data_IF_879568919865
#
_entry.id   IF_879568919865
#
_cell.length_a   1.000
_cell.length_b   1.000
_cell.length_c   1.000
_cell.angle_alpha   90.00
_cell.angle_beta   90.00
_cell.angle_gamma   90.00
#
_symmetry.space_group_name_H-M   'P 1'
#
loop_
_entity.id
_entity.type
_entity.pdbx_description
1 polymer ?
#
# COMPACT_ATOMS: atom_id res chain seq x y z
N UNK A 1 26.50 -32.03 -14.55
CA UNK A 1 25.92 -31.81 -13.28
C UNK A 1 26.69 -30.27 -12.82
N UNK A 2 25.44 -29.33 -13.74
CA UNK A 2 26.40 -27.53 -13.18
C UNK A 2 25.28 -27.32 -11.86
N UNK A 3 26.01 -26.96 -10.72
CA UNK A 3 25.40 -26.30 -9.90
C UNK A 3 25.30 -24.90 -10.18
N UNK A 4 24.41 -24.53 -10.45
CA UNK A 4 23.37 -23.36 -10.25
C UNK A 4 23.95 -22.41 -9.34
N UNK A 5 24.91 -21.66 -9.03
CA UNK A 5 25.09 -21.00 -7.60
C UNK A 5 23.55 -20.01 -7.71
N UNK A 6 22.87 -20.11 -6.62
CA UNK A 6 21.82 -19.74 -6.84
C UNK A 6 22.22 -17.47 -6.29
N UNK A 7 22.21 -16.68 -7.41
CA UNK A 7 22.49 -16.14 -7.58
C UNK A 7 21.52 -14.94 -6.58
N UNK A 8 22.37 -14.12 -5.57
CA UNK A 8 21.80 -13.59 -4.29
C UNK A 8 20.34 -12.75 -4.28
N UNK A 9 19.02 -13.27 -4.17
CA UNK A 9 17.70 -13.26 -4.89
C UNK A 9 17.81 -11.86 -3.74
N UNK A 10 18.51 -10.96 -4.32
CA UNK A 10 18.63 -9.53 -3.74
C UNK A 10 17.77 -8.48 -3.48
N UNK A 11 17.47 -7.42 -2.08
CA UNK A 11 16.74 -6.27 -2.16
C UNK A 11 16.67 -5.72 -3.74
N UNK A 12 18.13 -5.62 -4.72
CA UNK A 12 18.48 -4.89 -5.65
C UNK A 12 17.59 -5.34 -7.07
N UNK A 13 17.64 -6.47 -6.48
CA UNK A 13 16.85 -7.65 -7.83
C UNK A 13 15.26 -7.03 -8.39
N UNK A 14 14.84 -7.18 -6.96
CA UNK A 14 13.36 -6.88 -6.61
C UNK A 14 13.25 -5.10 -7.30
N UNK A 15 13.82 -4.45 -6.54
CA UNK A 15 13.60 -3.53 -6.99
C UNK A 15 13.67 -2.53 -8.52
N UNK A 16 15.33 -3.43 -9.06
CA UNK A 16 15.42 -3.30 -10.23
C UNK A 16 14.56 -4.00 -11.49
N UNK A 17 13.76 -5.07 -11.16
CA UNK A 17 12.40 -5.95 -12.09
C UNK A 17 11.20 -4.91 -11.72
N UNK A 18 11.14 -4.61 -10.30
CA UNK A 18 9.60 -3.85 -10.74
C UNK A 18 10.10 -2.25 -11.15
N UNK A 19 11.12 -1.71 -11.40
CA UNK A 19 11.43 -0.35 -12.53
C UNK A 19 11.50 -0.62 -13.46
N UNK A 20 11.98 -1.90 -13.93
CA UNK A 20 11.86 -2.27 -15.75
C UNK A 20 10.16 -2.41 -16.08
N UNK A 21 9.30 -2.66 -14.97
CA UNK A 21 8.29 -3.17 -15.30
C UNK A 21 7.56 -2.06 -15.37
N UNK A 22 7.92 -1.06 -14.43
CA UNK A 22 6.92 0.10 -14.87
C UNK A 22 7.60 0.84 -15.54
N UNK A 23 8.65 1.02 -16.28
CA UNK A 23 9.49 1.58 -17.02
C UNK A 23 8.87 1.15 -18.40
N UNK A 24 8.52 -0.12 -18.45
CA UNK A 24 8.20 -0.47 -20.09
C UNK A 24 6.75 0.03 -20.21
N UNK A 25 5.60 -0.27 -18.86
CA UNK A 25 4.28 0.63 -19.32
C UNK A 25 4.38 1.99 -18.64
N UNK A 26 5.07 2.83 -18.63
CA UNK A 26 5.21 3.89 -18.03
C UNK A 26 3.79 4.73 -18.46
N UNK A 27 3.70 4.91 -19.26
CA UNK A 27 2.46 5.79 -19.14
C UNK A 27 1.25 5.69 -19.05
N UNK A 28 1.12 3.82 -18.84
CA UNK A 28 -0.25 3.16 -17.69
C UNK A 28 -0.06 3.39 -16.38
N UNK A 29 0.70 3.33 -16.06
CA UNK A 29 1.21 3.24 -14.59
C UNK A 29 0.77 5.13 -14.25
N UNK A 30 1.56 5.75 -14.99
CA UNK A 30 1.29 7.17 -14.81
C UNK A 30 -0.19 7.82 -14.74
N UNK A 31 -0.96 7.32 -15.71
CA UNK A 31 -2.23 7.22 -15.83
C UNK A 31 -2.83 6.94 -14.40
N UNK A 32 -2.63 5.69 -13.77
CA UNK A 32 -3.14 5.01 -12.88
C UNK A 32 -2.57 6.00 -11.36
N UNK A 33 -1.16 6.62 -11.19
CA UNK A 33 -0.96 6.96 -10.43
C UNK A 33 -1.20 8.64 -10.28
N UNK A 34 -1.80 9.27 -11.08
CA UNK A 34 -2.37 10.10 -11.65
C UNK A 34 -4.24 10.05 -10.89
N UNK A 35 -4.45 9.21 -11.45
CA UNK A 35 -5.75 8.89 -10.95
C UNK A 35 -6.27 8.39 -9.43
N UNK A 36 -5.66 7.27 -8.88
CA UNK A 36 -5.41 7.21 -7.50
C UNK A 36 -4.61 7.57 -6.43
N UNK A 37 -3.11 7.21 -7.21
CA UNK A 37 -2.22 7.93 -6.02
C UNK A 37 -2.10 9.25 -6.47
N UNK A 38 -1.61 10.15 -6.80
CA UNK A 38 -2.17 11.75 -6.66
C UNK A 38 -3.15 12.04 -5.93
N UNK A 39 -4.72 12.09 -5.52
CA UNK A 39 -4.93 12.58 -4.99
C UNK A 39 -4.92 11.91 -3.17
N UNK A 40 -4.36 10.72 -3.62
CA UNK A 40 -4.18 9.81 -2.03
C UNK A 40 -3.07 10.94 -1.49
N UNK A 41 -2.09 10.60 -2.11
CA UNK A 41 -0.62 11.38 -1.63
C UNK A 41 -0.96 13.29 -1.27
N UNK A 42 -1.48 13.76 -2.20
CA UNK A 42 -2.03 15.13 -1.63
C UNK A 42 -2.65 15.36 -0.63
N UNK A 43 -3.17 14.51 -0.55
CA UNK A 43 -4.42 14.28 0.77
C UNK A 43 -3.82 13.67 1.83
N UNK A 44 -2.79 13.32 2.00
CA UNK A 44 -1.59 12.28 3.59
C UNK A 44 -0.78 13.81 3.67
N UNK A 45 -0.50 14.85 2.55
CA UNK A 45 0.43 16.00 2.72
C UNK A 45 -0.09 16.93 3.40
N UNK A 46 -1.67 17.14 2.79
CA UNK A 46 -2.26 18.62 3.18
C UNK A 46 -2.89 18.51 4.27
N UNK A 47 -3.31 17.42 4.43
CA UNK A 47 -4.79 16.78 6.06
C UNK A 47 -3.70 17.10 7.51
N UNK A 48 -2.91 17.48 7.44
CA UNK A 48 -1.93 17.60 8.82
C UNK A 48 -2.09 19.23 8.95
N UNK A 49 -1.47 19.42 7.89
CA UNK A 49 -1.39 21.65 8.28
C UNK A 49 -2.69 21.74 7.97
N UNK A 50 -4.37 21.20 7.04
CA UNK A 50 -5.26 21.45 7.66
C UNK A 50 -5.52 21.67 9.29
N UNK A 51 -5.79 20.24 9.50
CA UNK A 51 -5.80 20.10 10.94
C UNK A 51 -5.37 21.04 11.76
N UNK A 52 -3.83 21.48 11.65
CA UNK A 52 -3.23 22.29 12.56
C UNK A 52 -3.76 23.42 12.10
N UNK A 53 -4.17 24.51 10.81
CA UNK A 53 -4.81 25.54 10.82
C UNK A 53 -6.43 25.06 11.47
N UNK A 54 -7.39 24.39 11.71
CA UNK A 54 -8.62 24.45 12.34
C UNK A 54 -8.13 24.17 13.58
N UNK A 55 -7.31 23.95 14.24
CA UNK A 55 -7.21 23.35 15.78
C UNK A 55 -6.08 24.91 16.22
N UNK A 56 -5.35 25.78 15.68
CA UNK A 56 -5.02 26.40 16.04
C UNK A 56 -4.71 28.26 15.07
N UNK A 57 -5.67 28.07 15.45
CA UNK A 57 -6.40 29.69 14.41
C UNK A 57 -5.19 30.72 14.34
N UNK A 58 -3.93 31.30 13.62
CA UNK A 58 -3.35 32.35 13.55
C UNK A 58 -4.72 33.96 13.80
N UNK A 59 -4.02 34.97 14.23
CA UNK A 59 -5.01 35.88 15.33
C UNK A 59 -5.32 36.65 14.06
N UNK A 60 -4.47 36.89 13.06
CA UNK A 60 -4.94 37.75 12.21
C UNK A 60 -4.90 37.38 10.40
N UNK A 61 -6.76 37.64 9.64
CA UNK A 61 -6.33 37.73 8.37
C UNK A 61 -6.51 37.10 7.48
N UNK A 62 -5.78 35.44 7.58
CA UNK A 62 -6.55 34.71 6.50
C UNK A 62 -7.91 33.78 6.71
N UNK A 63 -8.73 34.87 7.55
CA UNK A 63 -10.16 34.55 7.53
C UNK A 63 -11.33 34.27 6.43
N UNK A 64 -10.49 34.93 5.35
CA UNK A 64 -11.17 35.52 4.15
C UNK A 64 -11.72 33.84 2.94
N UNK A 65 -10.87 33.14 2.56
CA UNK A 65 -10.52 32.24 1.78
C UNK A 65 -11.26 31.09 2.52
N UNK A 66 -10.64 30.75 3.29
CA UNK A 66 -11.22 29.63 4.12
C UNK A 66 -12.99 29.74 4.51
N UNK A 67 -13.01 30.66 5.03
CA UNK A 67 -14.71 31.30 5.43
C UNK A 67 -15.69 30.88 4.28
N UNK A 68 -15.09 31.36 2.99
CA UNK A 68 -15.85 31.77 1.60
C UNK A 68 -16.40 30.14 1.35
N UNK A 69 -15.41 29.08 1.22
CA UNK A 69 -15.49 27.87 0.98
C UNK A 69 -16.25 27.19 1.72
N UNK A 70 -16.56 27.11 2.95
CA UNK A 70 -17.01 27.23 4.47
C UNK A 70 -18.61 27.03 4.48
N UNK A 71 -18.73 28.62 3.87
CA UNK A 71 -20.07 29.17 4.47
C UNK A 71 -20.80 28.81 3.58
N UNK A 72 -21.71 28.01 3.26
CA UNK A 72 -22.59 27.78 2.51
C UNK A 72 -23.89 27.90 3.83
N UNK A 73 -23.79 27.83 4.55
CA UNK A 73 -24.97 28.71 5.46
C UNK A 73 -24.73 29.53 6.54
N UNK A 74 -25.43 31.47 6.93
CA UNK A 74 -25.16 31.90 8.03
C UNK A 74 -26.19 31.46 8.84
N UNK A 75 -25.89 30.75 9.82
CA UNK A 75 -26.64 30.75 10.89
C UNK A 75 -25.84 30.47 12.28
N UNK A 76 -26.22 32.06 12.91
CA UNK A 76 -25.87 32.46 14.28
C UNK A 76 -26.76 31.41 15.34
N UNK A 77 -25.72 30.51 15.90
CA UNK A 77 -25.99 30.36 17.17
C UNK A 77 -24.79 28.88 17.87
N UNK A 78 -23.96 29.62 18.81
CA UNK A 78 -22.68 28.61 19.45
C UNK A 78 -23.46 27.34 19.81
N UNK A 79 -22.54 26.75 19.20
CA UNK A 79 -22.54 25.17 19.78
C UNK A 79 -21.43 23.91 19.29
N UNK A 80 -20.63 22.83 19.45
CA UNK A 80 -19.41 22.82 19.56
C UNK A 80 -18.67 22.59 18.58
N UNK A 81 -17.34 23.14 18.54
CA UNK A 81 -16.26 23.03 17.81
C UNK A 81 -16.07 21.79 17.41
N UNK A 82 -16.71 20.60 18.15
CA UNK A 82 -15.89 18.84 18.37
C UNK A 82 -16.94 18.13 17.54
N UNK A 83 -18.31 18.37 16.69
CA UNK A 83 -18.36 17.72 16.36
C UNK A 83 -18.16 17.69 14.57
N UNK A 84 -17.73 18.79 14.08
CA UNK A 84 -17.57 19.11 12.73
C UNK A 84 -16.07 18.63 12.51
N UNK A 85 -15.10 18.28 13.40
CA UNK A 85 -13.94 18.38 13.38
C UNK A 85 -13.50 16.82 13.04
N UNK A 86 -14.83 15.76 13.83
CA UNK A 86 -15.02 14.14 14.13
C UNK A 86 -15.55 13.65 12.35
N UNK A 87 -16.12 14.54 12.13
CA UNK A 87 -17.21 14.06 11.06
C UNK A 87 -16.05 14.32 9.64
N UNK A 88 -15.73 15.38 9.84
CA UNK A 88 -14.28 15.80 8.77
C UNK A 88 -13.42 14.61 8.71
N UNK A 89 -12.67 14.07 9.82
CA UNK A 89 -11.63 13.10 10.19
C UNK A 89 -12.27 11.87 9.60
N UNK A 90 -13.21 11.32 10.27
CA UNK A 90 -14.17 10.08 9.49
C UNK A 90 -13.94 9.94 7.97
N UNK A 91 -14.96 11.14 7.26
CA UNK A 91 -14.59 11.43 5.93
C UNK A 91 -13.53 11.15 5.51
N UNK A 92 -12.63 11.89 5.59
CA UNK A 92 -11.10 11.54 5.05
C UNK A 92 -10.62 10.42 5.12
N UNK A 93 -10.94 9.56 6.29
CA UNK A 93 -10.29 8.07 6.73
C UNK A 93 -10.89 7.48 5.72
N UNK A 94 -12.45 7.49 5.15
CA UNK A 94 -12.76 7.48 4.54
C UNK A 94 -12.55 7.02 2.75
N UNK A 95 -12.06 8.56 2.32
CA UNK A 95 -11.33 8.43 1.36
C UNK A 95 -10.01 8.14 1.36
N UNK A 96 -9.39 8.08 2.07
CA UNK A 96 -7.53 7.58 1.96
C UNK A 96 -8.14 6.27 1.92
N UNK A 97 -8.89 5.46 2.76
CA UNK A 97 -8.44 4.10 3.05
C UNK A 97 -9.61 3.97 1.47
N UNK A 98 -10.24 4.36 0.87
CA UNK A 98 -10.97 4.13 -0.58
C UNK A 98 -10.15 3.88 -1.65
N UNK A 99 -9.65 5.27 -1.56
CA UNK A 99 -8.31 5.26 -2.36
C UNK A 99 -6.72 4.53 -2.38
N UNK A 100 -6.66 4.07 -1.08
CA UNK A 100 -5.67 3.17 -1.16
C UNK A 100 -5.68 1.87 -1.48
N UNK A 101 -6.92 1.43 -1.09
CA UNK A 101 -7.60 -0.11 -1.77
C UNK A 101 -7.68 -0.07 -3.23
N UNK A 102 -8.45 1.01 -3.97
CA UNK A 102 -8.02 1.26 -5.37
C UNK A 102 -7.05 1.29 -6.27
N UNK A 103 -6.08 2.09 -5.76
CA UNK A 103 -4.82 2.05 -6.22
C UNK A 103 -3.85 0.80 -5.84
N UNK A 104 -3.89 0.25 -4.81
CA UNK A 104 -3.21 -1.00 -4.42
C UNK A 104 -3.41 -1.93 -5.69
N UNK A 105 -4.97 -1.63 -5.53
CA UNK A 105 -5.58 -3.07 -6.53
C UNK A 105 -5.58 -3.01 -8.32
N UNK A 106 -5.50 -1.73 -8.40
CA UNK A 106 -5.09 -1.27 -10.03
C UNK A 106 -3.42 -1.40 -10.10
N UNK A 107 -2.79 -0.91 -9.16
CA UNK A 107 -1.57 -1.32 -9.68
C UNK A 107 -0.90 -2.66 -9.77
N UNK A 108 -1.21 -3.11 -8.29
CA UNK A 108 -1.17 -4.91 -8.35
C UNK A 108 -1.81 -5.85 -9.34
N UNK A 109 -2.88 -5.69 -9.91
CA UNK A 109 -3.18 -6.18 -11.28
C UNK A 109 -2.79 -5.68 -12.50
N UNK A 110 -2.06 -4.27 -12.95
CA UNK A 110 -1.52 -4.28 -13.97
C UNK A 110 -0.09 -4.63 -13.85
N UNK A 111 0.90 -4.63 -12.47
CA UNK A 111 2.32 -5.07 -12.58
C UNK A 111 1.94 -6.64 -12.79
N UNK A 112 0.87 -7.30 -12.03
CA UNK A 112 0.68 -8.80 -12.54
C UNK A 112 0.63 -9.04 -13.54
N UNK A 113 -0.13 -8.30 -14.90
CA UNK A 113 -0.07 -8.64 -16.47
C UNK A 113 1.01 -8.03 -17.16
N UNK A 114 1.96 -6.77 -16.60
CA UNK A 114 2.45 -6.50 -17.01
C UNK A 114 3.94 -7.55 -16.94
N UNK A 115 4.21 -8.35 -15.68
CA UNK A 115 4.88 -9.59 -16.16
C UNK A 115 4.46 -10.69 -16.86
N UNK A 116 3.55 -10.63 -17.24
CA UNK A 116 3.35 -11.94 -18.23
C UNK A 116 3.18 -11.35 -19.80
N UNK A 117 3.65 -9.66 -19.90
CA UNK A 117 3.56 -9.63 -21.27
C UNK A 117 2.04 -9.06 -21.66
N UNK A 118 1.13 -9.31 -21.22
CA UNK A 118 0.02 -8.92 -22.06
C UNK A 118 -0.29 -7.25 -21.90
N UNK A 119 -1.14 -6.89 -23.34
CA UNK A 119 -1.39 -5.61 -22.80
C UNK A 119 -2.86 -5.36 -22.01
N UNK A 120 -1.88 -4.24 -20.96
CA UNK A 120 -3.24 -4.08 -19.93
C UNK A 120 -3.93 -2.90 -20.15
N UNK A 121 -5.06 -2.81 -20.11
CA UNK A 121 -6.41 -2.48 -20.79
C UNK A 121 -6.82 -1.55 -19.16
N UNK A 122 -6.83 0.08 -19.08
CA UNK A 122 -6.68 0.80 -17.94
C UNK A 122 -8.51 0.11 -17.17
N UNK A 123 -9.60 0.45 -18.62
CA UNK A 123 -10.60 -0.30 -17.72
C UNK A 123 -10.96 -1.34 -17.49
N UNK A 124 -10.20 -2.65 -17.77
CA UNK A 124 -10.89 -4.06 -17.41
C UNK A 124 -9.73 -3.83 -16.08
N UNK A 125 -8.76 -3.60 -15.72
CA UNK A 125 -8.17 -3.10 -14.41
C UNK A 125 -8.97 -2.33 -13.45
N UNK A 126 -9.72 -1.51 -13.81
CA UNK A 126 -10.49 -0.53 -12.87
C UNK A 126 -11.91 -1.80 -12.98
N UNK A 127 -12.47 -2.03 -13.50
CA UNK A 127 -13.89 -2.85 -14.04
C UNK A 127 -13.31 -4.24 -12.99
N UNK A 128 -12.24 -4.93 -12.96
CA UNK A 128 -11.81 -5.75 -12.21
C UNK A 128 -11.71 -5.45 -10.60
N UNK A 129 -10.86 -4.07 -10.38
CA UNK A 129 -10.45 -3.56 -9.17
C UNK A 129 -11.92 -3.39 -8.54
N UNK A 130 -12.92 -2.82 -9.21
CA UNK A 130 -14.23 -2.78 -8.64
C UNK A 130 -15.11 -3.94 -7.69
N UNK A 131 -14.79 -4.95 -8.53
CA UNK A 131 -15.20 -6.88 -7.92
C UNK A 131 -14.15 -6.81 -7.14
N UNK A 132 -13.39 -6.35 -6.98
CA UNK A 132 -12.32 -6.95 -5.52
C UNK A 132 -12.14 -6.18 -4.59
N UNK A 133 -12.55 -4.91 -4.81
CA UNK A 133 -12.67 -4.07 -3.74
C UNK A 133 -13.84 -4.87 -2.31
N UNK A 134 -14.98 -5.46 -2.73
CA UNK A 134 -15.14 -5.99 -1.60
C UNK A 134 -14.15 -7.37 -0.90
N UNK A 135 -13.49 -8.04 -1.45
CA UNK A 135 -12.33 -8.94 -0.61
C UNK A 135 -11.97 -8.29 -0.16
N UNK A 136 -10.87 -7.16 -0.65
CA UNK A 136 -10.07 -6.16 -0.13
C UNK A 136 -10.43 -5.34 1.45
N UNK A 137 -11.78 -4.86 0.80
CA UNK A 137 -12.54 -4.40 2.21
C UNK A 137 -12.50 -5.40 3.41
N UNK A 138 -13.13 -6.47 3.11
CA UNK A 138 -13.26 -7.26 4.20
C UNK A 138 -12.03 -7.77 4.57
N UNK A 139 -11.13 -7.62 4.09
CA UNK A 139 -10.02 -8.19 4.30
C UNK A 139 -8.63 -7.07 5.05
N UNK A 140 -9.09 -6.07 4.86
CA UNK A 140 -8.34 -4.87 5.41
C UNK A 140 -8.85 -4.21 7.00
N UNK A 141 -10.63 -5.03 7.07
CA UNK A 141 -11.02 -4.74 8.19
C UNK A 141 -10.60 -5.60 9.10
N UNK A 142 -10.32 -6.76 8.29
CA UNK A 142 -10.19 -8.16 9.60
C UNK A 142 -8.54 -7.76 10.11
N UNK A 143 -7.42 -7.05 9.12
CA UNK A 143 -6.47 -6.84 9.39
C UNK A 143 -6.38 -5.67 10.83
N UNK A 144 -7.08 -4.64 10.24
CA UNK A 144 -7.51 -3.28 11.33
C UNK A 144 -8.05 -4.42 12.66
N UNK A 145 -9.34 -5.34 12.51
CA UNK A 145 -9.58 -5.54 13.85
C UNK A 145 -8.50 -6.37 14.68
N UNK A 146 -7.71 -7.25 13.95
CA UNK A 146 -6.69 -7.97 14.61
C UNK A 146 -5.90 -7.07 15.13
N UNK A 147 -5.03 -5.90 14.40
CA UNK A 147 -4.23 -5.05 15.17
C UNK A 147 -4.95 -4.20 15.97
N UNK A 148 -6.22 -3.91 15.85
CA UNK A 148 -6.58 -3.07 17.28
C UNK A 148 -6.69 -4.01 18.18
N UNK A 149 -7.33 -5.33 18.42
CA UNK A 149 -7.24 -6.37 19.17
C UNK A 149 -6.35 -6.53 19.71
N UNK A 150 -5.32 -6.80 18.92
CA UNK A 150 -3.37 -6.87 19.95
C UNK A 150 -3.28 -5.66 20.98
N UNK A 151 -3.23 -4.71 20.05
CA UNK A 151 -3.15 -3.25 20.87
C UNK A 151 -3.82 -2.74 22.07
N UNK A 152 -4.55 -3.22 22.03
CA UNK A 152 -6.02 -3.40 23.06
C UNK A 152 -5.79 -4.13 24.13
N UNK A 153 -5.39 -5.63 23.95
CA UNK A 153 -4.80 -6.31 24.93
C UNK A 153 -4.05 -6.27 25.57
N UNK A 154 -2.91 -6.18 24.76
CA UNK A 154 -1.24 -5.72 25.33
C UNK A 154 -1.71 -4.61 25.69
N UNK A 155 -2.02 -3.37 25.58
CA UNK A 155 -1.99 -2.06 26.31
C UNK A 155 -2.73 -2.41 27.80
N UNK A 156 -3.89 -2.81 27.60
CA UNK A 156 -5.00 -3.06 28.85
C UNK A 156 -4.18 -3.78 29.73
N UNK A 157 -3.19 -4.98 29.33
CA UNK A 157 -2.84 -6.00 30.00
C UNK A 157 -1.31 -4.76 30.76
N UNK A 158 -0.50 -3.83 30.27
CA UNK A 158 0.55 -3.20 30.59
C UNK A 158 -0.11 -2.08 32.05
N UNK A 159 -1.66 -2.19 31.24
CA UNK A 159 -2.18 -0.89 32.29
C UNK A 159 -2.62 -1.77 33.47
N UNK A 160 -2.75 -2.90 33.71
CA UNK A 160 -3.48 -3.81 34.59
C UNK A 160 -1.98 -3.72 35.97
N UNK A 161 -0.77 -3.78 34.94
CA UNK A 161 0.49 -4.16 35.58
C UNK A 161 1.06 -2.39 36.30
N UNK A 162 0.51 -1.71 35.77
CA UNK A 162 0.94 -0.95 36.37
C UNK A 162 0.37 -0.46 37.64
N UNK A 163 -0.89 -0.09 37.14
CA UNK A 163 -1.53 0.39 38.83
C UNK A 163 -1.50 -0.52 39.94
N UNK A 164 -0.92 -2.11 39.59
CA UNK A 164 -0.67 -2.54 41.24
C UNK A 164 0.02 -3.38 41.34
N UNK A 165 1.54 -2.48 40.45
CA UNK A 165 2.60 -2.45 41.16
C UNK A 165 3.53 -1.19 41.06
N UNK A 166 3.76 -0.37 41.55
CA UNK A 166 4.03 1.23 42.14
C UNK A 166 5.07 1.59 41.88
N UNK A 167 5.86 0.45 41.80
CA UNK A 167 7.64 0.18 41.75
C UNK A 167 8.51 0.41 41.15
N UNK A 168 8.11 -0.06 39.59
CA UNK A 168 8.99 -0.39 38.52
C UNK A 168 8.76 0.12 36.90
N UNK A 169 7.10 1.18 37.08
CA UNK A 169 6.64 1.36 35.89
C UNK A 169 6.86 2.14 34.63
N UNK A 170 8.22 2.67 34.77
CA UNK A 170 8.64 3.62 33.40
C UNK A 170 9.39 2.46 32.52
N UNK A 171 10.09 1.56 33.03
CA UNK A 171 11.02 0.73 32.28
C UNK A 171 10.09 -0.77 31.81
N UNK A 172 8.97 -1.17 32.58
CA UNK A 172 8.02 -2.46 32.17
C UNK A 172 6.76 -1.64 30.93
N UNK A 173 6.92 -0.41 31.05
CA UNK A 173 6.13 0.35 29.99
C UNK A 173 6.93 0.71 28.99
N UNK A 174 7.95 0.55 28.40
CA UNK A 174 8.86 1.32 27.77
C UNK A 174 9.37 -0.06 27.09
N UNK A 175 9.48 -1.23 27.64
CA UNK A 175 9.54 -2.44 27.33
C UNK A 175 9.06 -3.67 26.86
N UNK A 176 7.40 -3.30 27.06
CA UNK A 176 6.37 -3.36 27.47
C UNK A 176 6.07 -2.59 25.53
N UNK A 177 5.89 -1.39 25.50
CA UNK A 177 5.98 -0.73 24.45
C UNK A 177 6.55 -1.14 22.92
N UNK A 178 8.11 -1.61 23.01
CA UNK A 178 9.31 -2.25 22.74
C UNK A 178 8.41 -3.41 22.02
N UNK A 179 8.07 -4.06 22.76
CA UNK A 179 7.78 -5.56 22.59
C UNK A 179 6.31 -5.38 21.28
N UNK A 180 5.18 -4.57 21.74
CA UNK A 180 4.20 -4.99 21.05
C UNK A 180 4.55 -4.10 19.23
N UNK A 181 5.83 -3.22 19.57
CA UNK A 181 6.06 -2.40 18.06
C UNK A 181 6.56 -3.96 17.69
N UNK A 182 7.19 -4.66 17.94
CA UNK A 182 8.18 -5.31 17.63
C UNK A 182 6.90 -7.05 16.91
N UNK A 183 6.33 -7.22 17.73
CA UNK A 183 5.28 -8.29 17.41
C UNK A 183 3.88 -7.51 16.34
N UNK A 184 3.60 -6.19 16.41
CA UNK A 184 3.00 -5.71 15.11
C UNK A 184 3.83 -5.58 13.99
N UNK A 185 5.14 -5.32 14.41
CA UNK A 185 5.69 -5.16 13.19
C UNK A 185 6.27 -6.33 12.61
N UNK A 186 6.40 -7.55 13.31
CA UNK A 186 6.13 -8.92 12.67
C UNK A 186 4.91 -9.62 12.14
N UNK A 187 4.20 -9.23 12.79
CA UNK A 187 2.39 -9.42 11.89
C UNK A 187 2.46 -8.53 10.55
N UNK A 188 2.91 -7.10 10.58
CA UNK A 188 2.96 -6.50 9.60
C UNK A 188 3.48 -7.00 8.59
N UNK A 189 5.25 -7.17 8.83
CA UNK A 189 5.71 -8.08 7.33
C UNK A 189 5.10 -8.72 6.89
N UNK A 190 4.49 -10.57 7.75
CA UNK A 190 3.95 -11.25 7.50
C UNK A 190 2.74 -11.02 6.50
N UNK A 191 1.94 -10.24 6.77
CA UNK A 191 0.97 -9.41 6.24
C UNK A 191 1.43 -8.61 5.06
N UNK A 192 2.30 -8.24 4.63
CA UNK A 192 2.79 -7.07 3.26
C UNK A 192 2.06 -7.43 2.10
N UNK A 193 2.19 -9.06 2.10
CA UNK A 193 1.40 -9.47 0.27
C UNK A 193 0.18 -9.90 0.64
N UNK A 194 -0.64 -9.98 1.76
CA UNK A 194 -1.75 -10.00 2.29
C UNK A 194 -2.72 -9.44 1.00
N UNK A 195 -2.89 -7.99 0.30
CA UNK A 195 -3.14 -7.29 -0.35
C UNK A 195 -3.15 -7.87 -1.81
N UNK A 196 -1.89 -8.28 -2.02
CA UNK A 196 -1.80 -8.84 -3.35
C UNK A 196 -2.53 -10.05 -3.39
N UNK A 197 -2.13 -10.51 -2.53
CA UNK A 197 -3.21 -12.24 -2.80
C UNK A 197 -4.52 -11.92 -2.83
N UNK A 198 -4.75 -10.89 -2.18
CA UNK A 198 -6.76 -10.82 -2.06
C UNK A 198 -6.90 -10.30 -3.79
N UNK A 199 -6.18 -9.51 -4.36
CA UNK A 199 -5.89 -9.13 -5.87
C UNK A 199 -6.21 -10.18 -6.95
N UNK A 200 -5.23 -11.11 -6.85
CA UNK A 200 -4.45 -11.90 -7.36
C UNK A 200 -4.95 -13.18 -7.79
N UNK A 201 -5.26 -13.42 -6.21
CA UNK A 201 -6.14 -14.91 -6.15
C UNK A 201 -7.58 -14.98 -5.67
N UNK A 202 -7.75 -13.54 -5.96
CA UNK A 202 -9.62 -13.57 -5.55
C UNK A 202 -9.86 -13.76 -4.27
N UNK A 203 -9.14 -14.47 -3.44
CA UNK A 203 -9.84 -15.29 -1.81
C UNK A 203 -9.80 -13.95 -1.38
N UNK A 204 -10.90 -14.05 -0.01
CA UNK A 204 -11.54 -13.24 0.50
C UNK A 204 -11.17 -13.39 2.53
N UNK A 205 -11.48 -12.82 2.85
CA UNK A 205 -11.16 -13.21 4.64
C UNK A 205 -9.85 -13.28 5.08
N UNK A 206 -10.11 -14.71 6.33
CA UNK A 206 -8.52 -14.74 7.06
C UNK A 206 -7.61 -15.86 6.13
N UNK A 207 -8.11 -16.42 4.67
CA UNK A 207 -7.21 -16.78 4.03
C UNK A 207 -6.14 -16.13 3.30
N UNK A 208 -6.26 -15.29 2.86
CA UNK A 208 -5.35 -14.31 2.16
C UNK A 208 -4.43 -14.22 3.20
N UNK A 209 -4.68 -13.60 4.33
CA UNK A 209 -3.94 -13.86 5.39
C UNK A 209 -2.84 -14.79 6.33
N UNK A 210 -3.52 -15.68 5.82
CA UNK A 210 -2.65 -17.16 6.07
C UNK A 210 -1.73 -17.61 5.15
N UNK A 211 -2.58 -17.21 3.65
CA UNK A 211 -1.06 -17.55 2.51
C UNK A 211 -0.25 -16.44 2.53
N UNK A 212 -0.62 -15.02 3.00
CA UNK A 212 1.03 -14.16 2.19
C UNK A 212 1.82 -14.45 4.36
N UNK A 213 1.30 -14.79 5.05
CA UNK A 213 2.01 -15.85 6.30
C UNK A 213 2.96 -16.89 5.42
N UNK A 214 2.60 -18.03 4.78
CA UNK A 214 2.72 -19.08 4.15
C UNK A 214 4.12 -18.57 3.15
N UNK A 215 3.61 -17.90 2.09
CA UNK A 215 4.22 -17.61 1.19
C UNK A 215 5.77 -16.57 1.58
N UNK A 216 5.65 -15.76 2.46
CA UNK A 216 6.71 -15.20 3.49
C UNK A 216 7.84 -15.59 3.82
N UNK A 217 7.52 -17.32 4.44
CA UNK A 217 8.14 -18.00 5.01
C UNK A 217 9.43 -18.23 4.13
N UNK A 218 10.23 -18.00 4.81
CA UNK A 218 11.51 -18.02 4.06
C UNK A 218 12.34 -16.74 3.61
N UNK A 219 11.63 -15.57 3.19
CA UNK A 219 12.38 -14.12 2.85
C UNK A 219 11.36 -13.31 3.44
N UNK A 220 11.09 -13.14 4.76
CA UNK A 220 11.05 -12.51 5.87
C UNK A 220 11.79 -11.68 6.02
N UNK A 221 13.20 -11.83 6.46
CA UNK A 221 14.19 -10.32 6.10
C UNK A 221 13.92 -9.41 4.91
N UNK A 222 13.82 -10.02 3.43
CA UNK A 222 13.46 -9.26 2.64
C UNK A 222 12.55 -8.86 2.78
N UNK A 223 11.48 -9.30 2.73
CA UNK A 223 10.26 -8.25 3.32
C UNK A 223 9.89 -7.38 4.24
N UNK A 224 10.99 -7.67 5.34
CA UNK A 224 11.44 -6.65 6.49
C UNK A 224 12.28 -5.47 5.83
N UNK A 225 12.75 -5.81 5.06
CA UNK A 225 14.11 -4.82 4.32
C UNK A 225 13.55 -3.73 3.53
N UNK A 226 12.33 -4.25 2.66
CA UNK A 226 11.57 -3.25 1.68
C UNK A 226 10.63 -2.63 2.49
N UNK A 227 10.33 -3.38 3.58
CA UNK A 227 9.14 -2.58 4.55
C UNK A 227 9.72 -1.06 5.24
N UNK A 228 10.93 -1.39 5.75
CA UNK A 228 11.93 -0.33 6.00
C UNK A 228 12.44 0.40 5.34
N UNK A 229 12.82 0.12 4.18
CA UNK A 229 13.46 1.09 2.91
C UNK A 229 12.22 2.02 2.95
N UNK A 230 11.03 1.42 2.26
CA UNK A 230 9.70 2.26 1.68
C UNK A 230 9.17 3.07 2.98
N UNK A 231 9.07 2.72 4.32
CA UNK A 231 8.73 3.25 5.50
C UNK A 231 9.44 4.33 5.72
N UNK A 232 10.56 4.00 5.98
CA UNK A 232 11.64 5.10 6.76
C UNK A 232 11.61 6.52 5.24
N UNK A 233 11.91 5.77 3.89
CA UNK A 233 11.34 7.32 3.13
C UNK A 233 10.24 7.59 3.19
N UNK A 234 9.12 7.32 3.26
CA UNK A 234 7.86 7.60 3.31
C UNK A 234 7.51 8.68 4.52
N UNK A 235 8.02 8.13 5.89
CA UNK A 235 8.50 8.52 6.95
C UNK A 235 9.50 9.79 6.85
N UNK A 236 10.38 10.14 6.37
CA UNK A 236 11.19 11.44 6.08
C UNK A 236 10.12 12.11 5.18
N UNK A 237 9.38 11.91 4.04
CA UNK A 237 8.68 12.73 3.30
C UNK A 237 7.80 13.43 3.95
N UNK A 238 7.14 12.49 4.82
CA UNK A 238 5.87 13.19 5.45
C UNK A 238 6.64 13.90 6.82
N UNK A 239 7.22 14.33 7.52
CA UNK A 239 8.46 14.69 8.52
C UNK A 239 9.05 15.96 8.39
N UNK A 240 9.22 15.70 6.66
CA UNK A 240 10.09 17.33 6.38
C UNK A 240 8.85 17.96 6.17
N UNK A 241 7.73 17.64 5.44
CA UNK A 241 6.58 18.64 5.10
C UNK A 241 5.54 18.93 6.49
N UNK A 242 5.89 18.53 7.67
CA UNK A 242 4.76 18.37 8.77
C UNK A 242 5.92 19.82 9.75
N UNK A 243 7.77 19.54 9.68
CA UNK A 243 8.48 20.26 10.47
C UNK A 243 8.74 21.44 9.71
N UNK A 244 8.36 22.10 8.25
CA UNK A 244 8.30 23.12 7.98
C UNK A 244 7.09 23.96 7.82
N UNK A 245 6.41 23.15 8.20
CA UNK A 245 4.30 23.99 8.12
C UNK A 245 4.20 24.13 9.60
N UNK A 246 5.54 23.90 10.98
CA UNK A 246 5.45 24.44 11.81
C UNK A 246 6.37 25.84 12.29
N UNK A 247 7.37 25.78 11.48
CA UNK A 247 8.15 26.56 11.46
C UNK A 247 7.68 28.15 10.98
N UNK A 248 7.10 27.91 9.87
CA UNK A 248 6.70 29.17 8.99
C UNK A 248 5.44 30.31 9.40
N UNK A 249 4.62 29.38 10.70
CA UNK A 249 3.30 30.35 10.89
C UNK A 249 3.57 31.92 11.74
N UNK A 250 5.24 32.26 11.58
CA UNK A 250 5.61 33.26 12.20
C UNK A 250 5.72 34.43 11.67
N UNK A 251 5.92 34.36 10.15
CA UNK A 251 6.23 35.62 9.40
C UNK A 251 6.19 36.03 8.33
N UNK A 252 4.90 37.02 7.97
CA UNK A 252 4.24 37.03 6.53
C UNK A 252 5.15 37.99 5.34
N UNK A 253 5.74 36.87 4.68
CA UNK A 253 6.08 37.17 3.41
C UNK A 253 5.78 35.92 2.72
N UNK A 254 5.16 36.89 1.45
CA UNK A 254 4.37 35.93 0.28
C UNK A 254 5.24 35.50 -0.49
N UNK A 255 6.64 35.29 -0.66
CA UNK A 255 7.35 34.36 -0.81
C UNK A 255 7.40 33.00 -0.23
N UNK A 256 7.66 33.40 0.85
CA UNK A 256 7.44 31.85 1.78
C UNK A 256 6.16 31.06 1.05
N UNK A 257 5.00 31.83 1.12
CA UNK A 257 3.80 31.32 0.96
C UNK A 257 3.59 30.27 -0.55
N UNK A 258 4.67 30.72 -1.44
CA UNK A 258 5.04 29.91 -2.59
C UNK A 258 5.63 28.49 -2.53
N UNK A 259 6.72 28.96 -1.51
CA UNK A 259 7.78 27.99 -0.99
C UNK A 259 7.03 26.08 -0.19
N UNK A 260 6.01 26.92 0.34
CA UNK A 260 4.95 25.90 1.17
C UNK A 260 4.06 25.32 -0.21
N UNK A 261 3.18 26.31 -1.20
CA UNK A 261 2.92 25.24 -2.47
C UNK A 261 4.29 24.07 -3.41
N UNK A 262 5.46 24.95 -3.38
CA UNK A 262 5.84 24.53 -4.28
C UNK A 262 6.26 22.72 -3.77
N UNK A 263 6.39 22.83 -1.93
CA UNK A 263 6.82 22.10 -0.97
C UNK A 263 6.21 20.63 -1.18
N UNK A 264 4.60 20.98 -1.18
CA UNK A 264 3.73 20.09 -1.09
C UNK A 264 3.34 19.47 -2.07
N UNK A 265 3.65 20.14 -3.37
CA UNK A 265 3.62 19.68 -4.62
C UNK A 265 4.80 18.32 -4.75
N UNK A 266 6.04 19.05 -4.49
CA UNK A 266 7.29 18.15 -4.80
C UNK A 266 6.99 16.80 -3.58
N UNK A 267 6.84 17.03 -2.40
CA UNK A 267 6.62 15.93 -1.56
C UNK A 267 5.40 15.49 -2.04
N UNK A 268 3.97 15.64 -2.42
CA UNK A 268 3.22 14.96 -2.73
C UNK A 268 3.64 14.30 -4.00
N UNK A 269 4.41 14.64 -5.17
CA UNK A 269 5.14 13.78 -6.21
C UNK A 269 5.93 12.63 -6.05
N UNK A 270 6.80 13.12 -5.09
CA UNK A 270 7.66 12.12 -4.57
C UNK A 270 6.90 10.72 -3.77
N UNK A 271 6.16 11.18 -2.69
CA UNK A 271 5.26 10.44 -2.00
C UNK A 271 4.32 9.08 -3.10
N UNK A 272 3.58 9.95 -3.97
CA UNK A 272 3.25 9.19 -5.13
C UNK A 272 4.05 8.30 -5.89
N UNK A 273 5.23 8.66 -6.49
CA UNK A 273 6.23 7.49 -6.58
C UNK A 273 6.67 6.41 -5.77
N UNK A 274 6.80 6.67 -4.75
CA UNK A 274 7.51 6.26 -3.25
C UNK A 274 5.87 4.97 -3.14
N UNK A 275 4.78 5.48 -3.21
CA UNK A 275 3.73 4.34 -2.98
C UNK A 275 3.67 3.23 -4.40
N UNK A 276 3.67 3.95 -5.04
CA UNK A 276 3.92 3.49 -6.59
C UNK A 276 4.46 2.23 -6.80
N UNK A 277 6.32 2.70 -6.11
CA UNK A 277 7.51 1.45 -6.18
C UNK A 277 7.42 0.59 -5.05
N UNK A 278 6.29 0.92 -4.01
CA UNK A 278 6.12 -0.25 -3.07
C UNK A 278 5.16 -1.05 -3.24
N UNK A 279 4.01 -0.60 -3.57
CA UNK A 279 3.37 -1.65 -4.67
C UNK A 279 3.49 -2.04 -5.40
N UNK A 280 4.22 -2.17 -7.05
CA UNK A 280 5.27 -2.65 -7.32
C UNK A 280 6.45 -3.81 -7.02
N UNK A 281 6.58 -3.59 -6.18
CA UNK A 281 7.87 -4.27 -5.15
C UNK A 281 7.10 -5.16 -4.58
N UNK A 282 5.89 -5.34 -3.63
CA UNK A 282 5.07 -6.30 -2.78
C UNK A 282 4.57 -7.01 -3.99
N UNK A 283 4.53 -6.67 -5.26
CA UNK A 283 3.88 -7.59 -6.35
C UNK A 283 4.91 -8.49 -6.32
N UNK A 284 6.07 -8.31 -7.38
CA UNK A 284 7.46 -8.67 -7.86
C UNK A 284 7.73 -9.52 -6.22
N UNK A 285 7.90 -9.18 -5.11
CA UNK A 285 8.27 -10.04 -4.42
C UNK A 285 7.15 -11.03 -3.97
N UNK A 286 5.77 -10.85 -4.48
CA UNK A 286 4.85 -12.09 -4.18
C UNK A 286 4.84 -13.12 -5.32
N UNK A 287 5.22 -12.28 -6.35
CA UNK A 287 6.21 -13.46 -7.84
C UNK A 287 7.02 -14.60 -7.24
N UNK A 288 8.28 -13.61 -6.80
CA UNK A 288 9.16 -14.09 -6.37
C UNK A 288 9.11 -15.43 -5.09
N UNK A 289 7.94 -15.01 -4.43
CA UNK A 289 7.42 -16.07 -3.22
C UNK A 289 7.07 -17.26 -3.82
N UNK A 290 6.25 -17.08 -4.53
CA UNK A 290 5.20 -17.92 -5.57
C UNK A 290 6.44 -19.01 -6.13
N UNK A 291 7.53 -18.11 -7.12
CA UNK A 291 8.85 -18.80 -7.79
C UNK A 291 9.43 -19.97 -6.59
N UNK A 292 9.62 -19.69 -5.16
CA UNK A 292 10.57 -20.17 -4.54
C UNK A 292 9.65 -21.45 -4.02
N UNK A 293 8.15 -21.49 -4.00
CA UNK A 293 7.43 -22.75 -3.54
C UNK A 293 6.93 -23.57 -4.88
N UNK A 294 7.70 -23.21 -5.71
CA UNK A 294 7.66 -24.33 -7.13
C UNK A 294 6.11 -23.98 -7.86
N UNK A 295 5.05 -23.34 -7.28
CA UNK A 295 3.99 -22.90 -7.98
C UNK A 295 3.59 -21.82 -8.63
N UNK A 296 5.27 -21.16 -8.91
CA UNK A 296 4.76 -20.59 -10.27
C UNK A 296 4.79 -21.15 -11.59
N UNK A 297 5.88 -22.45 -11.41
CA UNK A 297 6.11 -23.06 -13.09
C UNK A 297 4.70 -23.96 -13.70
N UNK A 298 3.69 -24.42 -12.31
CA UNK A 298 2.63 -24.83 -12.31
C UNK A 298 1.82 -23.82 -12.85
N UNK A 299 1.44 -22.44 -13.01
CA UNK A 299 0.91 -21.51 -13.00
C UNK A 299 1.60 -20.71 -14.30
N UNK A 300 2.30 -20.47 -14.00
CA UNK A 300 3.16 -20.35 -15.69
C UNK A 300 2.55 -21.50 -16.87
N UNK A 301 2.92 -22.56 -16.56
CA UNK A 301 2.14 -24.05 -17.48
C UNK A 301 0.99 -23.90 -17.67
N UNK A 302 -0.02 -23.19 -16.87
CA UNK A 302 -1.63 -23.32 -16.94
C UNK A 302 -1.85 -22.24 -17.04
N UNK A 303 -1.25 -20.62 -17.49
CA UNK A 303 -1.76 -19.03 -18.10
C UNK A 303 -1.62 -19.88 -19.08
N UNK A 304 -0.42 -20.42 -19.69
CA UNK A 304 0.07 -20.83 -21.34
C UNK A 304 -0.89 -21.45 -21.35
N UNK A 305 -1.08 -22.66 -20.62
CA UNK A 305 -2.52 -24.01 -21.24
C UNK A 305 -3.83 -23.46 -21.42
N UNK A 306 -4.12 -22.68 -21.42
CA UNK A 306 -5.02 -21.52 -21.14
C UNK A 306 -5.31 -20.87 -22.58
N UNK A 307 -4.15 -19.89 -23.51
CA UNK A 307 -3.81 -19.55 -24.08
C UNK A 307 -3.75 -20.38 -25.80
N UNK A 308 -3.61 -22.27 -25.44
CA UNK A 308 -3.58 -22.97 -26.01
C UNK A 308 -5.12 -23.50 -26.08
N UNK A 309 -5.74 -22.57 -27.17
CA UNK A 309 -6.99 -22.69 -27.94
C UNK A 309 -6.63 -24.37 -28.22
N UNK A 310 -7.27 -25.70 -28.00
CA UNK A 310 -7.64 -26.72 -28.04
C UNK A 310 -7.96 -26.48 -29.59
N UNK A 311 -7.54 -26.68 -30.65
CA UNK A 311 -7.77 -26.62 -32.43
C UNK A 311 -8.41 -27.83 -32.39
N UNK A 312 -9.76 -27.85 -32.94
CA UNK A 312 -11.24 -28.58 -33.14
C UNK A 312 -10.66 -29.96 -33.98
N UNK A 313 -9.35 -29.95 -33.96
CA UNK A 313 -8.61 -31.12 -35.57
C UNK A 313 -8.11 -31.97 -34.93
N UNK A 314 -8.63 -32.63 -33.52
CA UNK A 314 -7.59 -34.04 -33.21
C UNK A 314 -8.18 -34.90 -32.73
N UNK A 315 -9.68 -34.94 -32.75
CA UNK A 315 -10.25 -36.38 -32.56
C UNK A 315 -10.38 -37.22 -33.29
N UNK A 316 -9.48 -37.36 -34.35
CA UNK A 316 -9.82 -38.60 -35.35
C UNK A 316 -8.47 -39.21 -36.47
N UNK A 317 -7.11 -38.79 -36.39
CA UNK A 317 -5.99 -39.15 -36.95
C UNK A 317 -5.20 -39.93 -35.90
N UNK A 318 -5.55 -41.11 -36.24
CA UNK A 318 -4.08 -42.43 -35.86
C UNK A 318 -2.97 -42.05 -36.72
N UNK A 319 -1.75 -42.38 -35.35
CA UNK A 319 -0.57 -41.82 -35.35
C UNK A 319 0.08 -42.51 -36.61
N UNK A 320 0.43 -41.57 -37.85
CA UNK A 320 1.13 -42.31 -38.79
C UNK A 320 2.60 -42.38 -38.24
N UNK A 321 3.30 -43.80 -38.28
CA UNK A 321 4.61 -43.60 -38.09
C UNK A 321 5.11 -43.49 -39.43
N UNK A 322 5.85 -43.07 -39.61
CA UNK A 322 6.63 -42.86 -40.77
C UNK A 322 8.30 -43.53 -40.71
N UNK A 323 7.94 -44.66 -41.46
CA UNK A 323 9.26 -45.59 -41.52
C UNK A 323 9.98 -44.92 -42.12
N UNK A 324 10.89 -44.17 -42.07
CA UNK A 324 12.15 -43.95 -43.02
C UNK A 324 12.76 -45.04 -43.01
N UNK A 325 12.69 -45.37 -44.60
CA UNK A 325 13.95 -46.75 -44.94
C UNK A 325 15.01 -45.72 -45.89
N UNK A 326 16.04 -46.04 -45.07
CA UNK A 326 17.22 -45.29 -46.16
C UNK A 326 17.82 -46.37 -47.07
N UNK A 327 17.54 -46.35 -47.80
CA UNK A 327 18.31 -46.73 -48.91
C UNK A 327 19.85 -46.60 -49.86
#
# INVERSE_FOLDING_TARGET
>A
MATLSSPNLGLFTILFESKRILNAHSRHFLALCVLFLLPLSFSLVVYPTLLNLITHPPPDNTKVLLRSFLDFHPREHAQPIFSDTGFLSILYSLFVFAFSILATGSITFSVFHGFYGRPVKLISAIKSVFLSFLPLFVTAVITQVVFSLIAVAFGGFLLLVTKNFELYSNYLVIFGGVLLVLVLGYLQVNWTLACVVVVVESKWGFEPLRRSASLMRGMRKLGLSLFLIFGVFGGILVWTCGAVSELDIGDSDGWKSWGLVVQIVVTSTLLMLLLLYNAAANTVLYMYCKALHGELAVEIAEEFARDYVSLPFDDGKVPHVISVVIG
#
